data_IF_071696761016
#
_entry.id   IF_071696761016
#
_cell.length_a   1.000
_cell.length_b   1.000
_cell.length_c   1.000
_cell.angle_alpha   90.00
_cell.angle_beta   90.00
_cell.angle_gamma   90.00
#
_symmetry.space_group_name_H-M   'P 1'
#
loop_
_entity.id
_entity.type
_entity.pdbx_description
1 polymer ?
#
# COMPACT_ATOMS: atom_id res chain seq x y z
N UNK A 1 -12.76 12.09 -5.90
CA UNK A 1 -11.96 11.94 -6.31
C UNK A 1 -10.24 12.34 -6.87
N UNK A 2 -10.26 13.45 -5.80
CA UNK A 2 -8.89 14.19 -6.00
C UNK A 2 -8.26 14.02 -4.73
N UNK A 3 -9.21 13.51 -3.72
CA UNK A 3 -8.20 12.54 -2.48
C UNK A 3 -7.53 11.40 -2.40
N UNK A 4 -8.11 10.31 -3.47
CA UNK A 4 -7.84 9.32 -3.76
C UNK A 4 -6.14 9.28 -5.00
N UNK A 5 -6.27 10.33 -5.51
CA UNK A 5 -5.73 10.54 -6.54
C UNK A 5 -4.22 11.29 -5.93
N UNK A 6 -4.32 11.74 -4.96
CA UNK A 6 -3.20 12.33 -4.33
C UNK A 6 -2.68 11.23 -3.19
N UNK A 7 -3.76 10.20 -2.46
CA UNK A 7 -3.77 9.63 -1.96
C UNK A 7 -2.61 8.19 -2.70
N UNK A 8 -3.17 7.71 -3.60
CA UNK A 8 -2.54 6.80 -4.90
C UNK A 8 -1.00 7.10 -5.09
N UNK A 9 -0.69 8.39 -5.51
CA UNK A 9 0.20 8.89 -5.97
C UNK A 9 1.26 9.26 -4.80
N UNK A 10 0.85 9.36 -3.82
CA UNK A 10 1.79 9.35 -2.78
C UNK A 10 2.56 8.29 -2.23
N UNK A 11 1.81 7.30 -2.41
CA UNK A 11 1.45 5.71 -1.94
C UNK A 11 2.53 5.13 -2.71
N UNK A 12 2.38 4.95 -3.73
CA UNK A 12 3.29 4.16 -4.77
C UNK A 12 4.46 4.39 -4.79
N UNK A 13 5.03 6.07 -5.14
CA UNK A 13 6.36 5.80 -4.99
C UNK A 13 6.89 5.97 -3.89
N UNK A 14 6.34 6.21 -2.64
CA UNK A 14 6.60 6.22 -1.07
C UNK A 14 7.70 4.35 -1.15
N UNK A 15 6.31 3.80 -1.15
CA UNK A 15 6.15 1.97 -1.14
C UNK A 15 7.32 1.35 -2.23
N UNK A 16 7.82 2.10 -3.25
CA UNK A 16 8.62 1.61 -4.32
C UNK A 16 9.94 2.06 -3.73
N UNK A 17 10.27 3.08 -3.20
CA UNK A 17 11.37 3.64 -2.40
C UNK A 17 11.80 2.67 -1.29
N UNK A 18 11.11 2.41 -0.19
CA UNK A 18 10.81 2.03 0.85
C UNK A 18 11.33 0.32 0.60
N UNK A 19 10.83 -0.23 -0.57
CA UNK A 19 11.29 -1.33 -0.81
C UNK A 19 12.98 -1.35 -1.29
N UNK A 20 13.19 -0.38 -2.22
CA UNK A 20 14.48 0.22 -2.51
C UNK A 20 15.48 0.05 -1.43
N UNK A 21 15.01 0.81 -0.21
CA UNK A 21 15.95 1.15 1.06
C UNK A 21 15.97 0.03 1.57
N UNK A 22 15.36 -1.15 1.67
CA UNK A 22 15.71 -2.51 2.23
C UNK A 22 15.99 -3.51 1.91
N UNK A 23 16.33 -3.50 0.27
CA UNK A 23 16.49 -4.46 -0.40
C UNK A 23 18.49 -4.28 -0.86
N UNK A 24 19.24 -5.16 -0.43
CA UNK A 24 20.42 -5.76 -1.31
C UNK A 24 20.24 -5.25 -2.58
N UNK A 25 21.25 -5.14 -3.56
CA UNK A 25 21.62 -4.59 -5.30
C UNK A 25 21.45 -5.83 -5.97
N UNK A 26 21.77 -7.00 -5.16
CA UNK A 26 21.78 -8.19 -5.99
C UNK A 26 20.25 -8.71 -5.96
N UNK A 27 19.17 -8.27 -5.06
CA UNK A 27 17.75 -8.42 -4.76
C UNK A 27 17.06 -7.63 -5.14
N UNK A 28 17.46 -6.67 -5.33
CA UNK A 28 16.28 -5.69 -5.51
C UNK A 28 15.23 -5.87 -6.56
N UNK A 29 16.20 -6.19 -7.66
CA UNK A 29 14.86 -6.54 -8.77
C UNK A 29 13.51 -7.65 -8.28
N UNK A 30 14.32 -8.50 -7.81
CA UNK A 30 13.19 -9.86 -6.96
C UNK A 30 12.32 -8.89 -6.22
N UNK A 31 12.92 -8.25 -5.38
CA UNK A 31 11.71 -7.59 -4.21
C UNK A 31 10.84 -6.41 -4.92
N UNK A 32 11.67 -5.60 -5.63
CA UNK A 32 10.59 -4.96 -6.43
C UNK A 32 9.24 -5.82 -7.41
N UNK A 33 9.76 -6.64 -7.70
CA UNK A 33 9.17 -7.83 -8.91
C UNK A 33 7.54 -8.19 -7.74
N UNK A 34 8.40 -8.65 -7.20
CA UNK A 34 7.05 -8.54 -5.45
C UNK A 34 6.55 -8.26 -4.93
N UNK A 35 7.04 -6.83 -4.51
CA UNK A 35 6.02 -5.84 -4.35
C UNK A 35 5.05 -5.09 -5.05
N UNK A 36 5.77 -5.58 -6.56
CA UNK A 36 4.66 -5.10 -7.47
C UNK A 36 3.57 -5.85 -8.19
N UNK A 37 4.11 -7.41 -7.63
CA UNK A 37 3.17 -8.60 -8.05
C UNK A 37 1.75 -8.36 -7.27
N UNK A 38 2.42 -8.22 -5.78
CA UNK A 38 1.01 -7.87 -4.98
C UNK A 38 0.16 -6.25 -5.18
N UNK A 39 0.61 -5.56 -5.81
CA UNK A 39 0.07 -4.37 -6.31
C UNK A 39 -0.95 -4.48 -6.92
N UNK A 40 -0.74 -5.78 -8.52
CA UNK A 40 -1.73 -5.52 -9.28
C UNK A 40 -2.64 -6.89 -8.54
N UNK A 41 -2.07 -8.13 -7.60
CA UNK A 41 -3.43 -8.12 -6.96
C UNK A 41 -3.89 -7.68 -6.45
N UNK A 42 -3.40 -6.49 -5.72
CA UNK A 42 -4.84 -5.87 -4.99
C UNK A 42 -5.60 -5.11 -5.72
N UNK A 43 -5.18 -4.75 -7.17
CA UNK A 43 -5.89 -3.85 -7.93
C UNK A 43 -7.02 -5.08 -8.95
N UNK A 44 -6.65 -6.15 -8.86
CA UNK A 44 -7.41 -7.28 -9.19
C UNK A 44 -8.46 -7.95 -8.40
N UNK A 45 -8.22 -8.03 -7.07
CA UNK A 45 -8.91 -8.69 -5.67
C UNK A 45 -9.87 -7.44 -5.47
N UNK A 46 -9.50 -6.07 -5.22
CA UNK A 46 -10.40 -4.94 -4.76
C UNK A 46 -11.70 -5.10 -5.77
N UNK A 47 -11.75 -4.43 -6.62
CA UNK A 47 -12.84 -4.18 -7.44
C UNK A 47 -13.75 -5.83 -7.24
N UNK A 48 -13.12 -6.89 -7.51
CA UNK A 48 -13.52 -8.51 -7.18
C UNK A 48 -14.18 -8.49 -5.61
N UNK A 49 -14.00 -8.44 -5.02
CA UNK A 49 -14.24 -8.42 -3.68
C UNK A 49 -15.60 -7.24 -3.30
N UNK A 50 -15.07 -6.00 -3.70
CA UNK A 50 -16.09 -5.15 -3.94
C UNK A 50 -17.57 -5.36 -4.43
N UNK A 51 -16.84 -6.30 -5.35
CA UNK A 51 -18.36 -6.23 -6.20
C UNK A 51 -19.14 -7.01 -6.14
N UNK A 52 -18.69 -8.23 -5.44
CA UNK A 52 -19.32 -9.47 -4.71
C UNK A 52 -20.03 -9.25 -3.54
N UNK A 53 -19.05 -8.28 -2.82
CA UNK A 53 -19.79 -7.94 -1.41
C UNK A 53 -21.30 -6.68 -2.00
N UNK A 54 -20.85 -6.21 -2.72
CA UNK A 54 -21.57 -5.25 -3.05
C UNK A 54 -23.20 -5.56 -3.56
N UNK A 55 -23.28 -6.87 -4.27
CA UNK A 55 -24.38 -7.82 -4.89
C UNK A 55 -25.05 -8.65 -3.97
N UNK A 56 -24.11 -8.89 -2.89
CA UNK A 56 -24.61 -10.04 -1.70
C UNK A 56 -25.28 -9.02 -0.80
N UNK A 57 -24.76 -7.80 -0.20
CA UNK A 57 -25.32 -7.32 1.11
C UNK A 57 -25.79 -5.94 0.82
N UNK A 58 -25.33 -5.12 -0.39
CA UNK A 58 -25.54 -3.96 -0.89
C UNK A 58 -24.48 -3.14 -0.70
N UNK A 59 -24.51 -1.93 -0.77
CA UNK A 59 -23.12 -1.04 -1.88
C UNK A 59 -22.68 -0.43 0.11
N UNK A 60 -23.49 -0.32 0.97
CA UNK A 60 -22.96 0.05 2.33
C UNK A 60 -21.77 -0.69 3.00
N UNK A 61 -22.18 -1.85 3.29
CA UNK A 61 -21.32 -2.66 3.54
C UNK A 61 -20.16 -2.72 2.94
N UNK A 62 -20.23 -2.44 1.28
CA UNK A 62 -19.17 -2.50 0.62
C UNK A 62 -17.98 -0.81 0.73
N UNK A 63 -18.49 0.03 0.98
CA UNK A 63 -17.92 1.31 1.52
C UNK A 63 -17.02 1.24 2.69
N UNK A 64 -17.93 0.27 3.80
CA UNK A 64 -17.25 -0.17 5.15
C UNK A 64 -16.41 -1.05 5.31
N UNK A 65 -16.28 -1.66 4.28
CA UNK A 65 -14.89 -2.43 3.82
C UNK A 65 -13.64 -1.72 3.63
N UNK A 66 -14.11 -1.26 2.33
CA UNK A 66 -13.00 -0.41 2.33
C UNK A 66 -12.56 0.72 2.85
N UNK A 67 -13.09 1.04 4.02
CA UNK A 67 -12.78 2.43 4.85
C UNK A 67 -12.16 1.20 6.13
N UNK A 68 -12.63 0.24 6.64
CA UNK A 68 -11.98 -0.85 7.47
C UNK A 68 -10.66 -1.25 7.05
N UNK A 69 -10.31 -1.76 5.58
CA UNK A 69 -9.14 -1.82 5.37
C UNK A 69 -8.25 -0.41 4.88
N UNK A 70 -8.51 0.47 4.70
CA UNK A 70 -7.64 1.66 4.95
C UNK A 70 -7.38 2.22 6.46
N UNK A 71 -8.26 1.94 7.27
CA UNK A 71 -7.91 1.62 8.68
C UNK A 71 -6.77 0.76 8.77
N UNK A 72 -6.72 -0.64 8.66
CA UNK A 72 -6.42 -1.42 8.95
C UNK A 72 -4.46 -1.52 8.61
N UNK A 73 -4.36 -0.69 7.26
CA UNK A 73 -3.45 -0.41 6.79
C UNK A 73 -2.76 0.94 7.69
N UNK A 74 -3.55 1.60 7.82
CA UNK A 74 -2.87 2.83 8.30
C UNK A 74 -2.40 2.08 10.07
N UNK A 75 -3.06 1.29 10.67
CA UNK A 75 -2.48 0.67 12.12
C UNK A 75 -1.50 -0.34 11.50
N UNK A 76 -1.44 -0.55 10.63
CA UNK A 76 -0.35 -1.88 10.31
C UNK A 76 1.08 -1.31 10.19
N UNK A 77 0.69 0.39 9.38
CA UNK A 77 1.78 1.05 9.25
C UNK A 77 2.41 1.61 10.71
N UNK A 78 1.37 1.75 11.43
CA UNK A 78 2.14 2.89 12.48
C UNK A 78 2.75 1.42 13.69
N UNK A 79 2.04 0.21 13.34
CA UNK A 79 2.88 -0.56 14.07
C UNK A 79 4.28 -0.96 13.97
N UNK A 80 4.35 -1.03 11.91
CA UNK A 80 5.60 -0.82 10.99
C UNK A 80 6.49 0.17 11.55
N UNK A 81 5.77 1.24 11.71
CA UNK A 81 7.01 2.83 12.04
C UNK A 81 7.64 2.52 13.16
N UNK A 82 6.89 2.02 14.53
CA UNK A 82 8.00 1.65 15.91
C UNK A 82 8.79 0.45 15.70
N UNK A 83 9.13 -0.45 14.40
CA UNK A 83 10.04 -1.22 14.10
C UNK A 83 11.05 -0.22 13.08
N UNK A 84 10.51 0.47 12.44
CA UNK A 84 11.55 1.03 11.30
C UNK A 84 12.43 2.30 11.71
N UNK A 85 11.75 3.00 13.05
CA UNK A 85 12.40 4.70 13.50
C UNK A 85 14.03 4.88 13.63
N UNK A 86 14.58 4.06 13.00
CA UNK A 86 15.86 3.75 12.04
C UNK A 86 16.33 3.83 10.71
N UNK A 87 15.94 3.92 10.60
CA UNK A 87 16.10 3.78 8.58
C UNK A 87 15.55 4.69 7.73
N UNK A 88 14.87 5.92 8.06
CA UNK A 88 14.11 6.64 7.91
C UNK A 88 14.54 8.22 8.22
N UNK A 89 15.71 8.70 9.03
CA UNK A 89 16.39 9.51 9.16
C UNK A 89 17.70 9.50 8.12
N UNK A 90 17.96 8.43 7.49
CA UNK A 90 18.75 8.51 6.37
C UNK A 90 18.70 8.95 4.84
N UNK A 91 17.07 8.90 4.78
CA UNK A 91 16.68 9.41 3.67
C UNK A 91 15.93 11.14 3.38
N UNK A 92 17.74 11.81 3.49
CA UNK A 92 16.95 13.23 3.07
C UNK A 92 17.97 13.51 3.22
N UNK A 93 18.40 14.97 2.06
CA UNK A 93 18.01 15.21 0.98
C UNK A 93 18.31 14.79 -0.25
N UNK A 94 17.88 14.17 -1.21
CA UNK A 94 18.76 13.73 -2.75
C UNK A 94 18.74 15.73 -3.28
N UNK A 95 20.27 16.04 -3.30
CA UNK A 95 20.33 17.39 -4.18
C UNK A 95 19.77 17.14 -5.35
#
# INVERSE_FOLDING_TARGET
ACLLAIGIGTVAPLGDALVGDVSDEDNLAINLGLAGSYKELGEMAGPLSLGFVGQTIGLEYAFLLVGAAGIGSLFCLGMLKEGQGGVVESAGPAC
#
